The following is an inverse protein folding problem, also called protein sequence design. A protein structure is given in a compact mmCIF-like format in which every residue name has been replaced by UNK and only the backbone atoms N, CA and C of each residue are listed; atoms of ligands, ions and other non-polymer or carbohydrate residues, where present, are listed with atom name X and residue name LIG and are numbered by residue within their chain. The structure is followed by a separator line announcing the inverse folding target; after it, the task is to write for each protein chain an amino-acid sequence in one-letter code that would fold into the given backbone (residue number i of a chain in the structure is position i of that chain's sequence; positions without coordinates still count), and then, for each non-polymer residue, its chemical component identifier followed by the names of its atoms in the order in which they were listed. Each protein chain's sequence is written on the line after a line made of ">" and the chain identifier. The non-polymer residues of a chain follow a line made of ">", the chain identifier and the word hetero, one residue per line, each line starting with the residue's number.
data_IF_741494761153
#
_entry.id   IF_741494761153
#
_cell.length_a   1.000
_cell.length_b   1.000
_cell.length_c   1.000
_cell.angle_alpha   90.00
_cell.angle_beta   90.00
_cell.angle_gamma   90.00
#
_symmetry.space_group_name_H-M   'P 1'
#
loop_
_entity.id
_entity.type
_entity.pdbx_description
1 polymer ?
#
# COMPACT_ATOMS: atom_id res chain seq x y z
N UNK A 1 1.41 33.01 15.28
CA UNK A 1 1.75 32.30 16.44
C UNK A 1 2.87 31.61 16.10
N UNK A 2 3.99 31.25 16.60
CA UNK A 2 5.52 31.02 16.09
C UNK A 2 4.81 28.86 16.26
N UNK A 3 4.99 28.55 15.20
CA UNK A 3 4.55 26.86 14.97
C UNK A 3 5.19 26.10 16.61
N UNK A 4 5.93 26.19 16.43
CA UNK A 4 6.60 26.12 17.97
C UNK A 4 5.82 25.88 19.43
N UNK A 5 5.69 27.31 19.75
CA UNK A 5 5.11 27.86 20.83
C UNK A 5 3.70 27.20 20.81
N UNK A 6 3.11 26.80 19.53
CA UNK A 6 1.48 26.14 19.31
C UNK A 6 1.57 25.01 20.03
N UNK A 7 2.62 24.14 19.32
CA UNK A 7 2.87 22.61 19.76
C UNK A 7 3.15 22.19 21.09
N UNK A 8 3.85 23.09 21.89
CA UNK A 8 4.46 23.13 23.56
C UNK A 8 2.69 23.72 24.05
N UNK A 9 2.37 24.72 23.99
CA UNK A 9 0.97 24.88 24.67
C UNK A 9 -0.31 23.83 24.07
N UNK A 10 -0.10 23.23 23.15
CA UNK A 10 -1.44 21.76 23.24
C UNK A 10 -0.38 20.61 23.75
N UNK A 11 1.16 20.71 23.62
CA UNK A 11 1.19 19.12 24.90
C UNK A 11 0.87 19.64 26.48
N UNK A 12 1.02 20.86 26.62
CA UNK A 12 0.93 21.04 28.34
C UNK A 12 -0.72 21.25 28.18
N UNK A 13 -1.41 21.67 27.44
CA UNK A 13 -2.81 21.25 27.98
C UNK A 13 -3.03 20.02 27.99
N UNK A 14 -2.72 18.87 27.16
CA UNK A 14 -2.86 17.58 26.96
C UNK A 14 -2.16 16.77 28.49
N UNK A 15 -1.21 17.21 28.86
CA UNK A 15 -0.78 16.88 30.32
C UNK A 15 -1.82 17.31 31.57
N UNK A 16 -1.84 18.60 30.96
CA UNK A 16 -2.95 18.90 32.16
C UNK A 16 -4.28 18.09 32.37
N UNK A 17 -5.06 17.76 31.42
CA UNK A 17 -5.93 16.88 31.07
C UNK A 17 -5.64 15.63 31.56
N UNK A 18 -4.54 15.14 31.57
CA UNK A 18 -4.22 13.90 31.44
C UNK A 18 -3.71 13.36 32.86
N UNK A 19 -2.55 14.32 33.65
CA UNK A 19 -2.30 14.36 35.02
C UNK A 19 -3.64 15.00 36.40
N UNK A 20 -5.05 15.78 35.80
CA UNK A 20 -5.70 15.73 36.29
C UNK A 20 -6.22 14.43 36.64
N UNK A 21 -6.86 13.69 35.37
CA UNK A 21 -7.14 11.94 35.42
C UNK A 21 -6.75 11.42 36.07
N UNK A 22 -5.34 10.88 35.86
CA UNK A 22 -4.57 10.36 37.05
C UNK A 22 -4.57 10.75 38.52
N UNK A 23 -4.81 12.35 38.96
CA UNK A 23 -4.89 12.62 40.21
C UNK A 23 -5.81 12.14 41.39
N UNK A 24 -7.40 12.10 40.99
CA UNK A 24 -8.52 11.12 40.94
C UNK A 24 -9.21 11.89 42.15
N UNK A 25 -8.61 12.94 42.93
CA UNK A 25 -9.10 13.76 43.97
C UNK A 25 -9.12 15.22 43.44
N UNK A 26 -10.33 15.76 43.82
CA UNK A 26 -9.95 17.19 43.84
C UNK A 26 -9.28 17.90 44.32
N UNK A 27 -8.62 17.95 45.55
CA UNK A 27 -7.38 18.33 45.90
C UNK A 27 -6.49 17.64 45.34
N UNK A 28 -5.96 17.28 44.28
CA UNK A 28 -4.84 16.51 43.47
C UNK A 28 -4.79 16.94 42.24
N UNK A 29 -6.19 17.13 41.38
CA UNK A 29 -6.21 17.68 40.66
C UNK A 29 -5.51 18.67 40.02
N UNK A 30 -5.07 19.59 40.77
CA UNK A 30 -4.50 20.59 40.59
C UNK A 30 -3.33 20.68 40.37
N UNK A 31 -2.70 19.61 41.39
CA UNK A 31 -1.37 19.60 41.08
C UNK A 31 -1.02 18.16 40.12
N UNK A 32 -1.75 17.58 39.78
CA UNK A 32 -1.15 16.57 38.91
C UNK A 32 -1.31 17.33 37.59
N UNK A 33 -2.55 18.43 37.57
CA UNK A 33 -2.36 19.01 36.06
C UNK A 33 -1.14 19.83 36.05
N UNK A 34 -0.93 20.81 37.11
CA UNK A 34 0.79 21.30 36.89
C UNK A 34 2.19 20.89 36.90
N UNK A 35 1.69 19.08 37.21
CA UNK A 35 3.11 18.39 36.84
C UNK A 35 2.76 17.65 35.43
N UNK A 36 1.37 17.15 35.29
CA UNK A 36 1.08 16.77 33.60
C UNK A 36 1.70 17.31 32.27
N UNK A 37 1.51 18.98 32.86
CA UNK A 37 1.59 19.99 31.82
C UNK A 37 3.30 20.27 31.66
N UNK A 38 3.76 20.34 32.90
CA UNK A 38 5.22 20.46 32.87
C UNK A 38 5.77 19.30 32.21
N UNK A 39 5.31 17.97 32.38
CA UNK A 39 6.14 16.89 31.69
C UNK A 39 5.70 17.15 30.03
N UNK A 40 4.57 17.51 29.49
CA UNK A 40 4.17 17.07 28.27
C UNK A 40 4.93 18.50 27.61
N UNK A 41 5.02 19.72 28.44
CA UNK A 41 5.66 20.75 27.69
C UNK A 41 7.17 20.57 27.42
N UNK A 42 7.97 19.71 28.45
CA UNK A 42 9.35 19.23 28.48
C UNK A 42 9.61 18.32 27.75
N UNK A 43 8.75 17.23 27.37
CA UNK A 43 8.69 16.08 26.43
C UNK A 43 8.41 17.22 24.95
N UNK A 44 7.42 17.73 24.71
CA UNK A 44 7.84 18.45 23.22
C UNK A 44 9.15 19.33 23.07
N UNK A 45 9.40 20.03 24.39
CA UNK A 45 10.55 20.90 23.90
C UNK A 45 11.94 20.34 23.67
N UNK A 46 12.22 18.66 24.29
CA UNK A 46 13.37 17.91 24.19
C UNK A 46 13.23 17.38 22.98
N UNK A 47 11.96 16.84 22.29
CA UNK A 47 11.74 16.30 21.36
C UNK A 47 11.72 16.88 20.10
N UNK A 48 11.16 18.48 20.00
CA UNK A 48 11.61 19.39 19.14
C UNK A 48 12.84 19.95 18.89
N UNK A 49 13.63 20.05 19.92
CA UNK A 49 15.16 20.34 19.62
C UNK A 49 16.44 19.09 19.30
N UNK A 50 15.58 18.18 19.30
CA UNK A 50 16.37 17.09 18.84
C UNK A 50 15.71 16.47 17.14
N UNK A 51 14.52 16.93 16.57
CA UNK A 51 13.88 16.81 15.75
C UNK A 51 14.64 17.87 14.49
N UNK A 52 14.76 16.92 13.56
CA UNK A 52 15.48 17.47 11.58
C UNK A 52 14.39 18.46 11.10
N UNK A 53 14.66 18.85 10.49
CA UNK A 53 13.29 19.41 8.84
C UNK A 53 12.97 18.32 8.14
N UNK A 54 11.58 17.99 8.31
CA UNK A 54 11.17 17.05 7.73
C UNK A 54 10.68 15.62 8.26
N UNK A 55 10.96 15.45 9.45
CA UNK A 55 11.20 14.70 10.28
C UNK A 55 10.29 14.32 11.27
N UNK A 56 9.10 13.66 11.56
CA UNK A 56 8.28 13.30 13.04
C UNK A 56 9.06 13.69 13.69
N UNK A 57 8.42 13.48 15.14
CA UNK A 57 8.88 13.61 16.68
C UNK A 57 9.70 12.11 16.75
N UNK A 58 9.91 11.93 17.28
CA UNK A 58 11.16 11.10 18.07
C UNK A 58 10.14 10.11 18.58
N UNK A 59 9.82 8.87 18.59
CA UNK A 59 9.27 7.67 19.01
C UNK A 59 8.74 7.77 20.65
N UNK A 60 9.81 8.43 21.33
CA UNK A 60 9.42 8.28 22.88
C UNK A 60 8.24 9.08 23.19
N UNK A 61 8.76 10.69 22.61
CA UNK A 61 7.32 11.55 22.99
C UNK A 61 6.12 11.14 22.17
N UNK A 62 6.10 10.85 21.12
CA UNK A 62 4.73 10.29 20.90
C UNK A 62 4.32 9.03 21.93
N UNK A 63 4.88 8.03 22.59
CA UNK A 63 4.52 7.19 23.18
C UNK A 63 4.28 7.75 24.59
N UNK A 64 4.87 9.32 25.03
CA UNK A 64 4.47 9.53 26.22
C UNK A 64 2.96 10.77 26.04
N UNK A 65 2.86 10.43 24.41
CA UNK A 65 1.56 12.08 24.26
C UNK A 65 0.12 10.74 24.04
N UNK A 66 0.83 9.59 23.40
CA UNK A 66 0.04 8.51 23.31
C UNK A 66 -0.68 7.74 24.76
N UNK A 67 0.12 7.85 25.43
CA UNK A 67 -0.18 7.76 26.93
C UNK A 67 -0.91 8.36 28.14
N UNK A 68 -0.89 10.19 27.64
CA UNK A 68 -1.29 10.97 27.95
C UNK A 68 -2.86 10.95 27.33
N UNK A 69 -3.01 10.75 25.96
CA UNK A 69 -4.44 10.55 25.31
C UNK A 69 -5.28 9.58 25.76
N UNK A 70 -4.58 8.59 25.93
CA UNK A 70 -5.14 7.33 26.77
C UNK A 70 -5.71 7.66 27.89
N UNK A 71 -4.38 8.20 29.07
CA UNK A 71 -5.41 8.56 30.86
C UNK A 71 -6.16 9.58 30.44
N UNK A 72 -6.31 10.70 29.22
CA UNK A 72 -8.14 11.42 29.24
C UNK A 72 -9.05 10.74 28.86
N UNK A 73 -8.35 9.84 27.69
CA UNK A 73 -9.89 8.79 27.55
C UNK A 73 -10.34 8.00 28.82
N UNK A 74 -9.18 7.50 29.31
CA UNK A 74 -9.91 6.05 30.27
C UNK A 74 -10.36 6.99 31.45
N UNK A 75 -9.94 8.11 31.50
CA UNK A 75 -10.60 8.97 33.04
C UNK A 75 -11.83 9.30 32.87
N UNK A 76 -12.52 9.40 31.31
CA UNK A 76 -14.15 9.52 30.93
C UNK A 76 -15.00 7.99 30.96
N UNK A 77 -14.33 6.85 31.17
CA UNK A 77 -14.97 5.26 31.29
C UNK A 77 -15.08 5.00 32.98
N UNK A 78 -16.30 4.64 33.29
CA UNK A 78 -16.51 3.96 34.48
C UNK A 78 -16.45 2.41 34.84
N UNK A 79 -15.55 2.06 34.31
CA UNK A 79 -15.30 0.45 33.63
C UNK A 79 -14.00 -0.07 34.99
N UNK A 80 -14.24 -1.48 34.91
CA UNK A 80 -13.09 -2.28 35.85
C UNK A 80 -11.39 -1.85 34.83
N UNK A 81 -10.65 -2.22 36.06
CA UNK A 81 -9.13 -2.46 35.03
C UNK A 81 -9.19 -3.60 33.90
N UNK A 82 -9.68 -4.66 33.52
CA UNK A 82 -9.72 -5.63 32.21
C UNK A 82 -10.33 -4.78 31.22
N UNK A 83 -12.05 -4.32 31.60
CA UNK A 83 -12.40 -3.86 30.45
C UNK A 83 -11.52 -2.68 29.71
N UNK A 84 -11.02 -1.88 30.46
CA UNK A 84 -10.59 -0.40 30.52
C UNK A 84 -8.88 -1.09 29.22
N UNK A 85 -8.53 -1.65 29.73
CA UNK A 85 -6.87 -1.89 29.41
C UNK A 85 -7.22 -3.08 28.00
N UNK A 86 -8.17 -3.54 27.91
CA UNK A 86 -8.57 -4.48 26.53
C UNK A 86 -9.16 -3.23 25.47
N UNK A 87 -10.15 -2.02 25.72
CA UNK A 87 -10.73 -1.21 25.27
C UNK A 87 -9.59 -0.18 24.66
N UNK A 88 -8.73 0.21 25.71
CA UNK A 88 -7.74 1.08 25.55
C UNK A 88 -6.31 0.15 24.20
N UNK A 89 -5.83 -1.28 24.81
CA UNK A 89 -5.21 -2.04 24.34
C UNK A 89 -5.91 -1.91 22.46
N UNK A 90 -7.41 -2.54 22.60
CA UNK A 90 -7.55 -2.51 21.13
C UNK A 90 -7.30 -0.76 20.27
N UNK A 91 -8.04 -0.18 20.46
CA UNK A 91 -7.54 1.04 20.25
C UNK A 91 -6.29 1.42 19.44
N UNK A 92 -5.46 0.78 20.29
CA UNK A 92 -3.83 1.70 19.97
C UNK A 92 -3.41 0.45 19.04
N UNK A 93 -4.04 -0.36 19.26
CA UNK A 93 -3.48 -1.82 17.92
C UNK A 93 -4.05 -1.82 16.71
N UNK A 94 -5.54 -1.08 16.60
CA UNK A 94 -6.58 -0.51 15.53
C UNK A 94 -5.66 -0.11 14.75
N UNK A 95 -4.75 1.09 15.42
CA UNK A 95 -3.77 2.47 15.09
C UNK A 95 -2.97 2.13 14.48
N UNK A 96 -2.18 0.59 14.89
CA UNK A 96 -1.39 0.15 14.37
C UNK A 96 -1.04 -0.76 13.13
N UNK A 97 -2.02 -0.16 11.83
CA UNK A 97 -2.15 -0.69 10.66
C UNK A 97 -2.10 -2.49 10.39
N UNK A 98 -1.26 -3.05 11.18
CA UNK A 98 -0.55 -4.39 10.97
C UNK A 98 -1.81 -5.40 12.03
N UNK A 99 -2.35 -6.66 10.94
CA UNK A 99 -3.33 -7.43 11.44
C UNK A 99 -2.19 -8.25 12.82
N UNK A 100 -1.52 -8.24 13.30
CA UNK A 100 -0.58 -9.04 14.09
C UNK A 100 -0.67 -7.73 15.58
N UNK A 101 -0.91 -6.18 14.81
CA UNK A 101 -1.15 -5.20 15.90
C UNK A 101 -2.30 -5.18 16.45
N UNK A 102 -3.42 -5.62 15.80
CA UNK A 102 -4.59 -5.24 15.67
C UNK A 102 -4.90 -6.05 17.02
N UNK A 103 -4.13 -7.87 16.68
CA UNK A 103 -4.72 -8.63 17.87
C UNK A 103 -4.07 -8.29 18.87
N UNK A 104 -2.65 -8.12 19.12
CA UNK A 104 -1.70 -8.25 20.38
C UNK A 104 -2.10 -6.89 21.33
N UNK A 105 -3.08 -6.20 20.20
CA UNK A 105 -3.57 -4.91 21.26
C UNK A 105 -4.72 -5.12 22.76
N UNK A 106 -5.22 -5.75 22.85
CA UNK A 106 -6.69 -6.58 23.06
C UNK A 106 -5.77 -7.20 24.05
N UNK A 107 -5.12 -8.11 23.94
CA UNK A 107 -4.22 -9.19 24.76
C UNK A 107 -3.45 -8.20 25.70
N UNK A 108 -2.48 -7.44 25.31
CA UNK A 108 -1.70 -6.45 25.99
C UNK A 108 -2.67 -5.61 27.43
N UNK A 109 -3.73 -5.05 26.49
CA UNK A 109 -4.52 -4.75 27.25
C UNK A 109 -5.27 -5.03 28.42
N UNK A 110 -5.64 -6.48 28.25
CA UNK A 110 -6.09 -7.33 29.36
C UNK A 110 -5.13 -7.90 30.52
N UNK A 111 -3.87 -8.17 29.92
CA UNK A 111 -2.79 -8.61 30.96
C UNK A 111 -2.69 -7.26 31.77
N UNK A 112 -2.37 -5.85 30.84
CA UNK A 112 -2.10 -4.91 32.02
C UNK A 112 -3.32 -4.35 32.78
N UNK A 113 -4.92 -4.55 32.07
CA UNK A 113 -5.93 -4.53 33.18
C UNK A 113 -5.42 -5.63 34.77
N UNK A 114 -5.41 -6.74 34.46
CA UNK A 114 -5.35 -7.50 35.40
C UNK A 114 -3.99 -7.76 36.27
N UNK A 115 -2.98 -6.79 36.70
CA UNK A 115 -1.81 -6.59 37.09
C UNK A 115 -3.03 -5.30 37.91
N UNK A 116 -3.85 -4.50 37.83
CA UNK A 116 -4.28 -3.65 38.30
C UNK A 116 -5.19 -4.29 39.38
N UNK A 117 -5.29 -3.38 40.43
CA UNK A 117 -6.51 -3.68 41.55
C UNK A 117 -7.61 -3.07 41.36
N UNK A 118 -8.72 -3.74 41.59
CA UNK A 118 -10.14 -3.72 40.91
C UNK A 118 -10.24 -1.84 41.45
N UNK A 119 -9.95 -1.22 42.51
CA UNK A 119 -9.63 0.16 42.73
C UNK A 119 -8.80 1.11 42.06
N UNK A 120 -8.19 0.28 41.28
CA UNK A 120 -7.24 1.26 39.94
C UNK A 120 -8.17 2.29 38.72
N UNK A 121 -7.32 3.63 38.84
CA UNK A 121 -8.05 4.58 38.36
C UNK A 121 -7.86 3.83 36.51
N UNK A 122 -9.22 3.96 36.33
CA UNK A 122 -9.38 3.67 34.70
C UNK A 122 -7.94 4.53 34.07
N UNK A 123 -8.15 5.61 33.67
CA UNK A 123 -7.19 6.82 33.21
C UNK A 123 -5.99 5.96 33.18
N UNK A 124 -5.12 5.48 34.44
CA UNK A 124 -3.74 4.84 35.15
C UNK A 124 -3.76 3.58 33.83
N UNK A 125 -4.90 2.97 34.41
CA UNK A 125 -4.87 1.58 33.13
C UNK A 125 -4.46 1.96 31.79
N UNK A 126 -5.83 2.59 31.16
CA UNK A 126 -5.30 3.20 30.05
C UNK A 126 -4.26 3.70 29.31
N UNK A 127 -3.16 4.31 29.71
CA UNK A 127 -2.62 4.78 29.92
C UNK A 127 -0.98 3.95 29.87
N UNK A 128 -1.37 3.03 30.75
CA UNK A 128 -0.52 2.05 31.11
C UNK A 128 -0.34 0.60 29.83
N UNK A 129 -1.83 0.63 29.38
CA UNK A 129 -2.02 -0.69 28.65
C UNK A 129 -1.33 0.19 27.08
N UNK A 130 -1.87 1.35 26.75
CA UNK A 130 -1.14 1.95 25.57
C UNK A 130 0.55 2.08 25.29
N UNK A 131 0.81 2.42 26.44
CA UNK A 131 2.01 2.66 26.55
C UNK A 131 3.48 1.35 26.38
N UNK A 132 2.61 0.19 27.34
CA UNK A 132 3.22 -0.88 26.84
C UNK A 132 2.75 -1.45 25.96
N UNK A 133 1.84 -1.68 25.34
CA UNK A 133 1.55 -1.91 24.18
C UNK A 133 2.28 -1.07 22.84
N UNK A 134 2.78 -0.02 23.18
CA UNK A 134 3.54 0.90 21.78
C UNK A 134 4.85 0.17 22.04
N UNK A 135 5.07 0.30 23.55
CA UNK A 135 6.70 -0.32 23.84
C UNK A 135 6.84 -1.87 23.13
N UNK A 136 5.94 -2.63 23.85
CA UNK A 136 5.59 -4.32 23.10
C UNK A 136 5.99 -4.20 21.79
N UNK A 137 4.98 -3.47 21.13
CA UNK A 137 5.02 -3.35 19.70
C UNK A 137 6.04 -2.99 19.41
N UNK A 138 7.05 -1.67 19.57
CA UNK A 138 8.16 -1.26 18.70
C UNK A 138 9.61 -2.42 18.88
N UNK A 139 9.82 -3.25 20.22
CA UNK A 139 10.34 -4.37 20.31
C UNK A 139 10.28 -5.50 19.66
N UNK A 140 8.89 -6.25 19.16
CA UNK A 140 8.06 -7.00 18.41
C UNK A 140 8.34 -7.24 17.12
N UNK A 141 8.09 -5.81 16.38
CA UNK A 141 8.03 -5.19 14.97
C UNK A 141 8.91 -4.46 14.82
N UNK A 142 10.06 -4.72 14.54
CA UNK A 142 11.38 -3.75 14.33
C UNK A 142 11.24 -3.45 12.86
N UNK A 143 10.91 -3.70 11.86
CA UNK A 143 10.76 -3.96 10.30
C UNK A 143 10.06 -2.64 9.85
N UNK A 144 10.57 -1.26 9.66
CA UNK A 144 9.39 -0.72 8.81
C UNK A 144 8.72 -0.99 8.30
N UNK A 145 7.32 -0.77 7.64
CA UNK A 145 6.41 -1.20 6.96
C UNK A 145 6.40 -0.09 5.61
N UNK A 146 6.24 1.07 5.94
CA UNK A 146 6.35 2.19 5.41
C UNK A 146 7.85 3.27 5.13
N UNK A 147 8.58 3.31 5.02
CA UNK A 147 9.63 4.03 4.85
C UNK A 147 9.82 5.51 3.73
N UNK A 148 10.48 6.92 4.12
CA UNK A 148 10.72 7.77 3.56
C UNK A 148 11.90 6.90 2.40
N UNK A 149 11.78 6.74 1.38
CA UNK A 149 13.01 6.31 0.30
C UNK A 149 13.77 7.69 -0.20
N UNK A 150 12.62 8.49 -0.69
CA UNK A 150 13.64 9.65 -1.07
C UNK A 150 12.63 11.00 -1.25
N UNK A 151 13.25 12.56 -0.97
CA UNK A 151 12.27 13.54 -0.98
C UNK A 151 12.89 14.34 -1.57
N UNK A 152 12.20 14.68 -2.53
CA UNK A 152 12.51 15.70 -3.84
C UNK A 152 13.70 15.16 -4.82
N UNK A 153 13.19 13.77 -5.24
CA UNK A 153 14.09 13.46 -5.54
C UNK A 153 13.71 13.29 -7.22
N UNK A 154 14.98 13.24 -8.56
CA UNK A 154 14.56 13.33 -10.21
C UNK A 154 13.97 12.08 -10.27
N UNK A 155 13.28 11.87 -11.72
CA UNK A 155 12.67 10.55 -12.00
C UNK A 155 13.58 9.84 -12.33
N UNK A 156 14.67 10.01 -12.94
CA UNK A 156 15.91 9.16 -13.19
C UNK A 156 16.76 8.77 -12.04
N UNK A 157 16.97 9.19 -11.28
CA UNK A 157 17.27 8.73 -9.55
C UNK A 157 16.82 7.41 -9.12
N UNK A 158 15.39 7.48 -9.70
CA UNK A 158 14.45 6.54 -9.04
C UNK A 158 13.99 5.31 -10.35
N UNK A 159 14.58 4.71 -11.41
CA UNK A 159 14.12 3.89 -12.55
C UNK A 159 13.03 3.55 -12.32
N UNK A 160 12.62 2.94 -10.57
CA UNK A 160 12.19 1.61 -10.95
C UNK A 160 10.85 2.20 -10.44
N UNK A 161 10.75 3.56 -10.12
CA UNK A 161 9.26 4.54 -10.13
C UNK A 161 8.56 4.53 -11.15
N UNK A 162 7.54 4.61 -11.40
CA UNK A 162 6.58 4.76 -12.75
C UNK A 162 6.25 6.46 -12.71
N UNK A 163 6.79 7.42 -12.96
CA UNK A 163 6.40 8.88 -12.49
C UNK A 163 4.82 9.73 -13.12
N UNK A 164 4.09 8.85 -13.17
CA UNK A 164 2.86 8.93 -13.96
C UNK A 164 1.80 9.51 -12.96
N UNK A 165 1.29 10.50 -13.00
CA UNK A 165 -0.18 10.51 -12.48
C UNK A 165 -1.30 10.90 -12.66
N UNK A 166 -2.18 10.51 -12.43
CA UNK A 166 -3.70 11.43 -12.43
C UNK A 166 -3.70 12.38 -12.09
N UNK A 167 -4.21 13.42 -12.81
CA UNK A 167 -4.48 15.46 -12.62
C UNK A 167 -5.81 15.26 -12.06
N UNK A 168 -6.24 14.02 -12.39
CA UNK A 168 -8.32 14.26 -11.73
C UNK A 168 -8.12 13.65 -10.21
N UNK A 169 -9.08 13.98 -9.55
CA UNK A 169 -9.37 12.92 -8.35
C UNK A 169 -9.86 11.65 -8.40
N UNK A 170 -10.13 10.86 -10.13
CA UNK A 170 -10.63 9.83 -10.14
C UNK A 170 -10.18 9.07 -11.52
N UNK A 171 -9.28 8.43 -11.74
CA UNK A 171 -8.61 7.81 -12.71
C UNK A 171 -9.65 6.82 -13.17
N UNK A 172 -9.72 7.42 -14.69
CA UNK A 172 -11.09 6.32 -15.64
C UNK A 172 -10.18 5.59 -16.29
N UNK A 173 -11.05 4.91 -17.16
CA UNK A 173 -10.93 4.49 -18.78
C UNK A 173 -10.59 5.51 -19.66
N UNK A 174 -10.78 6.65 -19.49
CA UNK A 174 -9.75 7.75 -20.60
C UNK A 174 -8.11 7.35 -19.95
N UNK A 175 -8.16 7.90 -19.20
CA UNK A 175 -6.63 8.18 -18.35
C UNK A 175 -5.69 8.54 -19.32
N UNK A 176 -5.23 7.20 -19.81
CA UNK A 176 -4.09 7.28 -21.31
C UNK A 176 -4.29 8.16 -22.29
N UNK A 177 -5.60 8.17 -22.62
CA UNK A 177 -5.71 9.76 -23.60
C UNK A 177 -5.50 10.65 -22.95
N UNK A 178 -5.85 11.29 -21.87
CA UNK A 178 -5.24 12.67 -20.59
C UNK A 178 -4.16 12.25 -20.62
N UNK A 179 -3.44 11.31 -20.25
CA UNK A 179 -1.96 11.56 -20.36
C UNK A 179 -1.27 11.55 -21.76
N UNK A 180 -1.83 11.22 -22.99
CA UNK A 180 -1.29 11.68 -23.73
C UNK A 180 -1.04 13.35 -24.28
N UNK A 181 -1.94 13.84 -23.94
CA UNK A 181 -2.19 15.47 -23.66
C UNK A 181 -0.99 15.60 -23.30
N UNK A 182 -0.96 15.50 -21.87
CA UNK A 182 0.55 16.13 -21.34
C UNK A 182 1.63 15.65 -21.67
N UNK A 183 1.91 14.07 -22.07
CA UNK A 183 2.85 14.12 -22.60
C UNK A 183 3.45 14.47 -24.10
N UNK A 184 2.09 14.93 -24.70
CA UNK A 184 2.26 15.10 -26.10
C UNK A 184 2.52 14.64 -27.46
N UNK A 185 2.05 13.13 -26.58
CA UNK A 185 2.63 12.13 -27.78
C UNK A 185 0.64 11.27 -28.43
N UNK A 186 0.73 10.90 -29.56
CA UNK A 186 -0.52 10.11 -29.98
C UNK A 186 -0.76 9.66 -29.91
N UNK A 187 -2.32 8.98 -29.36
CA UNK A 187 -3.15 8.16 -28.26
C UNK A 187 -3.35 7.15 -29.59
N UNK A 188 -3.27 6.00 -29.31
CA UNK A 188 -4.51 4.90 -29.74
C UNK A 188 -5.05 4.11 -28.30
N UNK A 189 -6.14 3.76 -28.83
CA UNK A 189 -6.78 2.72 -27.94
C UNK A 189 -7.40 1.75 -28.70
N UNK A 190 -7.23 0.43 -27.64
CA UNK A 190 -7.34 -0.60 -27.96
C UNK A 190 -6.48 -1.12 -28.77
N UNK A 191 -5.15 -0.71 -28.88
CA UNK A 191 -4.60 -1.23 -29.98
C UNK A 191 -4.16 -2.86 -30.33
N UNK A 192 -4.46 -3.00 -31.60
CA UNK A 192 -4.55 -4.78 -31.70
C UNK A 192 -2.62 -4.69 -31.62
N UNK A 193 -2.67 -6.25 -31.13
CA UNK A 193 -1.37 -7.14 -31.21
C UNK A 193 -0.37 -6.16 -30.19
N UNK A 194 -0.57 -5.15 -29.62
CA UNK A 194 0.25 -4.64 -28.39
C UNK A 194 0.39 -5.82 -27.41
N UNK A 195 1.66 -5.45 -26.39
CA UNK A 195 1.54 -6.12 -24.96
C UNK A 195 1.73 -5.54 -24.31
N UNK A 196 2.39 -6.16 -22.57
CA UNK A 196 2.57 -5.35 -22.02
C UNK A 196 3.95 -5.18 -21.67
N UNK A 197 4.51 -5.39 -21.74
CA UNK A 197 6.31 -5.38 -22.69
C UNK A 197 6.42 -5.09 -24.21
N UNK A 198 7.50 -4.62 -24.58
CA UNK A 198 7.87 -4.68 -25.87
C UNK A 198 8.68 -5.54 -26.40
N UNK A 199 9.58 -6.40 -25.46
CA UNK A 199 10.56 -7.71 -25.65
C UNK A 199 10.39 -8.26 -24.07
N UNK A 200 10.32 -9.74 -24.39
CA UNK A 200 10.85 -9.95 -23.35
C UNK A 200 12.40 -10.06 -22.98
N UNK A 201 12.99 -9.74 -23.93
CA UNK A 201 14.39 -10.03 -23.98
C UNK A 201 14.81 -8.82 -23.21
N UNK A 202 14.35 -7.97 -23.02
CA UNK A 202 14.42 -6.52 -21.92
C UNK A 202 14.55 -6.91 -20.40
N UNK A 203 13.69 -8.34 -19.90
CA UNK A 203 13.96 -8.77 -18.97
C UNK A 203 15.01 -9.77 -18.55
N UNK A 204 16.08 -9.96 -19.42
CA UNK A 204 16.91 -10.67 -19.19
C UNK A 204 18.30 -10.34 -18.06
N UNK A 205 18.47 -11.35 -17.56
CA UNK A 205 19.21 -11.22 -16.24
C UNK A 205 20.23 -12.08 -15.74
N UNK A 206 20.50 -12.10 -14.56
CA UNK A 206 22.03 -13.26 -14.31
C UNK A 206 21.15 -14.08 -13.61
N UNK A 207 19.26 -14.29 -13.24
CA UNK A 207 18.48 -15.13 -13.15
C UNK A 207 17.49 -15.95 -13.65
N UNK A 208 17.27 -14.80 -15.10
CA UNK A 208 16.31 -15.46 -15.91
C UNK A 208 16.66 -14.86 -17.29
N UNK A 209 16.74 -16.28 -17.90
CA UNK A 209 16.91 -16.08 -19.55
C UNK A 209 15.75 -16.47 -20.29
N UNK A 210 15.28 -14.98 -20.79
CA UNK A 210 13.99 -15.32 -21.90
C UNK A 210 13.67 -16.14 -22.61
N UNK A 211 14.75 -16.72 -23.07
CA UNK A 211 14.85 -17.96 -24.32
C UNK A 211 14.22 -19.24 -23.67
N UNK A 212 14.70 -19.98 -22.10
CA UNK A 212 14.22 -20.95 -21.92
C UNK A 212 12.59 -20.75 -21.20
N UNK A 213 11.66 -19.55 -21.71
CA UNK A 213 10.23 -19.42 -21.51
C UNK A 213 9.32 -20.10 -22.52
N UNK A 214 8.49 -20.79 -22.33
CA UNK A 214 7.18 -21.26 -22.99
C UNK A 214 6.88 -20.44 -24.01
N UNK A 215 6.79 -20.35 -25.64
CA UNK A 215 6.70 -19.93 -26.34
C UNK A 215 4.97 -18.63 -26.21
N UNK A 216 4.51 -19.83 -25.37
CA UNK A 216 2.89 -19.04 -25.18
C UNK A 216 2.64 -18.09 -23.89
N UNK A 217 3.66 -18.24 -23.73
CA UNK A 217 3.77 -17.18 -22.02
C UNK A 217 4.71 -15.87 -22.57
N UNK A 218 5.27 -16.42 -23.49
CA UNK A 218 6.30 -15.19 -24.31
C UNK A 218 5.10 -14.27 -24.88
N UNK A 219 4.43 -15.33 -25.73
CA UNK A 219 3.29 -14.39 -26.61
C UNK A 219 2.16 -13.58 -25.79
N UNK A 220 2.02 -13.97 -24.33
CA UNK A 220 0.95 -13.45 -23.95
C UNK A 220 1.52 -12.08 -23.15
N UNK A 221 2.80 -12.03 -22.72
CA UNK A 221 3.23 -10.68 -22.46
C UNK A 221 3.74 -9.56 -23.74
N UNK A 222 4.15 -10.33 -24.89
CA UNK A 222 4.69 -9.52 -26.06
C UNK A 222 3.24 -8.97 -26.83
N UNK A 223 2.04 -9.72 -26.70
CA UNK A 223 1.11 -9.45 -27.43
C UNK A 223 -0.10 -9.80 -26.62
N UNK A 224 -0.37 -9.05 -25.34
CA UNK A 224 -1.50 -9.54 -24.02
C UNK A 224 -3.08 -9.47 -24.81
N UNK A 225 -3.13 -7.82 -25.92
CA UNK A 225 -4.53 -7.86 -26.80
C UNK A 225 -4.85 -9.05 -27.26
N UNK A 226 -3.86 -10.00 -27.51
CA UNK A 226 -4.79 -11.10 -28.31
C UNK A 226 -5.05 -12.35 -27.02
N UNK A 227 -5.62 -12.06 -26.10
CA UNK A 227 -5.90 -12.41 -24.82
C UNK A 227 -6.77 -11.95 -24.09
N UNK A 228 -7.75 -13.30 -23.94
CA UNK A 228 -8.90 -12.82 -22.42
C UNK A 228 -8.38 -13.80 -21.66
N UNK A 229 -9.01 -12.95 -20.42
CA UNK A 229 -8.53 -13.23 -19.16
C UNK A 229 -9.83 -13.48 -18.21
N UNK A 230 -10.25 -14.99 -17.99
CA UNK A 230 -11.09 -14.93 -16.38
C UNK A 230 -10.36 -14.55 -15.09
N UNK A 231 -10.95 -14.35 -14.26
CA UNK A 231 -10.41 -14.24 -12.97
C UNK A 231 -11.10 -14.22 -11.89
N UNK A 232 -10.76 -15.48 -10.91
CA UNK A 232 -11.27 -16.13 -9.85
C UNK A 232 -10.73 -15.18 -8.69
N UNK A 233 -11.43 -14.20 -7.91
CA UNK A 233 -10.74 -13.63 -6.25
C UNK A 233 -10.42 -14.85 -5.75
N UNK A 234 -9.41 -15.33 -4.65
CA UNK A 234 -9.38 -16.29 -3.73
C UNK A 234 -9.04 -15.15 -2.73
N UNK A 235 -10.16 -14.27 -2.03
CA UNK A 235 -9.97 -13.45 -0.56
C UNK A 235 -9.99 -14.42 0.91
N UNK A 236 -8.58 -14.16 1.44
CA UNK A 236 -9.02 -14.52 2.94
C UNK A 236 -9.70 -13.92 3.83
N UNK A 237 -10.84 -14.95 4.95
CA UNK A 237 -11.70 -14.46 5.19
C UNK A 237 -11.50 -13.29 5.92
N UNK A 238 -10.21 -13.43 7.10
CA UNK A 238 -10.22 -12.11 7.84
C UNK A 238 -9.93 -10.70 7.26
N UNK A 239 -9.62 -10.48 5.95
CA UNK A 239 -8.96 -9.02 4.90
C UNK A 239 -10.79 -8.74 5.10
N UNK A 240 -11.81 -9.35 4.14
CA UNK A 240 -13.17 -9.17 3.79
C UNK A 240 -13.67 -7.70 4.31
N UNK A 241 -13.70 -7.76 6.19
CA UNK A 241 -14.05 -6.30 6.45
C UNK A 241 -13.67 -5.30 6.17
N UNK A 242 -11.93 -5.23 6.38
CA UNK A 242 -11.23 -3.99 6.16
C UNK A 242 -11.53 -3.80 4.48
N UNK A 243 -11.29 -4.58 3.48
CA UNK A 243 -11.62 -4.24 2.12
C UNK A 243 -13.14 -4.11 1.96
N UNK A 244 -14.13 -4.12 2.19
CA UNK A 244 -14.84 -3.45 2.14
C UNK A 244 -15.27 -2.08 2.23
N UNK A 245 -14.24 -1.79 3.93
CA UNK A 245 -13.78 -0.74 3.83
C UNK A 245 -13.30 0.79 3.08
N UNK A 246 -12.25 0.14 3.02
CA UNK A 246 -10.93 0.01 1.99
C UNK A 246 -11.29 0.68 0.60
N UNK A 247 -12.68 -0.47 0.26
CA UNK A 247 -13.32 -0.69 -1.64
C UNK A 247 -14.04 1.18 -1.13
N UNK A 248 -14.64 0.84 -0.33
CA UNK A 248 -15.95 2.51 -0.48
C UNK A 248 -15.14 3.81 -0.45
N UNK A 249 -14.05 3.72 0.49
CA UNK A 249 -13.45 4.93 0.93
C UNK A 249 -12.42 5.49 0.12
N UNK A 250 -11.85 4.43 -0.38
CA UNK A 250 -10.44 4.66 -1.06
C UNK A 250 -10.66 3.93 -2.43
N UNK A 251 -10.95 2.70 -3.43
CA UNK A 251 -10.47 2.41 -4.07
C UNK A 251 -11.94 2.79 -5.09
N UNK A 252 -12.96 2.57 -4.99
CA UNK A 252 -14.09 3.59 -5.73
C UNK A 252 -13.83 4.62 -6.25
N UNK A 253 -14.00 5.75 -5.13
CA UNK A 253 -13.12 7.18 -5.18
C UNK A 253 -12.40 7.43 -6.03
N UNK A 254 -11.62 6.73 -6.08
CA UNK A 254 -9.73 6.97 -6.86
C UNK A 254 -9.86 6.29 -8.52
N UNK A 255 -10.78 5.34 -8.51
CA UNK A 255 -11.14 4.43 -9.66
C UNK A 255 -9.78 3.43 -9.87
N UNK A 256 -9.37 2.74 -9.24
CA UNK A 256 -7.79 2.43 -8.58
C UNK A 256 -8.25 1.38 -7.58
N UNK A 257 -7.74 0.05 -8.05
CA UNK A 257 -7.25 -0.77 -7.04
C UNK A 257 -8.79 -2.00 -6.62
N UNK A 258 -9.80 -1.62 -7.90
CA UNK A 258 -11.23 -2.07 -6.83
C UNK A 258 -11.70 -3.51 -7.82
N UNK A 259 -10.39 -4.42 -7.08
CA UNK A 259 -10.64 -5.68 -7.47
C UNK A 259 -12.22 -6.43 -6.92
N UNK A 260 -12.36 -7.41 -7.63
CA UNK A 260 -13.74 -8.06 -7.63
C UNK A 260 -13.86 -9.07 -6.21
N UNK A 261 -14.96 -9.02 -5.24
CA UNK A 261 -15.13 -9.66 -4.17
C UNK A 261 -15.71 -10.55 -4.06
N UNK A 262 -16.78 -11.51 -5.15
CA UNK A 262 -17.56 -12.40 -5.32
C UNK A 262 -17.34 -12.83 -6.35
N UNK A 263 -17.89 -14.33 -7.16
CA UNK A 263 -17.66 -14.42 -8.14
C UNK A 263 -18.82 -13.72 -8.71
N UNK A 264 -20.23 -13.46 -8.08
CA UNK A 264 -21.24 -12.52 -8.99
C UNK A 264 -20.43 -11.34 -9.95
N UNK A 265 -19.51 -10.84 -9.29
CA UNK A 265 -19.26 -9.41 -9.75
C UNK A 265 -17.75 -10.54 -10.51
N UNK A 266 -17.30 -11.04 -10.63
CA UNK A 266 -16.66 -11.95 -11.41
C UNK A 266 -17.55 -12.39 -13.05
N UNK A 267 -18.92 -12.90 -12.42
CA UNK A 267 -19.54 -13.57 -13.83
C UNK A 267 -19.92 -11.62 -14.58
N UNK A 268 -19.78 -11.04 -13.95
CA UNK A 268 -20.18 -9.72 -14.88
C UNK A 268 -19.07 -9.47 -16.42
N UNK A 269 -18.13 -10.27 -15.71
CA UNK A 269 -17.41 -10.05 -17.16
C UNK A 269 -16.38 -8.66 -16.82
N UNK A 270 -14.93 -8.79 -17.33
CA UNK A 270 -14.05 -7.94 -17.57
C UNK A 270 -13.80 -7.40 -18.85
N UNK A 271 -13.78 -6.46 -19.36
CA UNK A 271 -13.37 -5.54 -20.26
C UNK A 271 -11.85 -5.93 -20.00
N UNK A 272 -10.83 -6.08 -21.07
CA UNK A 272 -9.54 -5.93 -21.35
C UNK A 272 -8.99 -5.20 -22.22
N UNK A 273 -7.88 -3.88 -22.29
CA UNK A 273 -7.81 -3.35 -23.47
C UNK A 273 -6.43 -2.46 -23.03
N UNK A 274 -5.77 -2.91 -24.54
CA UNK A 274 -4.08 -2.05 -23.85
C UNK A 274 -4.33 -0.54 -24.75
N UNK A 275 -4.36 0.33 -24.41
CA UNK A 275 -4.40 1.61 -25.29
C UNK A 275 -2.88 2.35 -24.66
N UNK A 276 -2.22 2.86 -26.05
CA UNK A 276 -0.69 2.75 -26.38
C UNK A 276 -0.72 4.77 -26.05
N UNK A 277 0.51 4.97 -26.07
CA UNK A 277 0.67 6.58 -26.21
C UNK A 277 2.04 6.60 -27.43
N UNK A 278 2.73 6.78 -28.35
CA UNK A 278 4.07 7.04 -29.04
C UNK A 278 4.34 8.47 -28.78
N UNK A 279 5.26 8.41 -28.45
CA UNK A 279 5.67 10.11 -28.04
C UNK A 279 6.05 10.50 -29.13
N UNK A 280 6.72 12.08 -29.41
CA UNK A 280 7.06 12.96 -30.55
C UNK A 280 8.13 12.47 -30.46
N UNK A 281 8.91 12.07 -31.91
CA UNK A 281 9.70 11.81 -32.37
C UNK A 281 10.25 10.67 -32.09
N UNK A 282 9.50 9.77 -31.76
CA UNK A 282 9.48 8.22 -31.89
C UNK A 282 8.77 7.29 -32.49
N UNK A 283 9.48 6.33 -33.37
CA UNK A 283 8.27 5.34 -33.91
C UNK A 283 7.93 3.93 -33.34
N UNK A 284 8.51 3.98 -31.74
CA UNK A 284 7.95 3.04 -30.57
C UNK A 284 7.04 3.50 -29.84
N UNK A 285 6.38 2.59 -29.64
CA UNK A 285 5.12 3.09 -27.87
C UNK A 285 5.94 3.32 -27.22
N UNK A 286 5.93 4.20 -26.95
CA UNK A 286 6.85 4.68 -25.18
C UNK A 286 5.68 4.61 -24.52
N UNK A 287 4.82 4.29 -24.02
CA UNK A 287 3.77 4.23 -23.23
C UNK A 287 2.89 3.24 -23.26
N UNK A 288 2.30 1.62 -22.81
CA UNK A 288 1.61 0.62 -22.50
C UNK A 288 0.87 0.85 -21.58
N UNK A 289 -0.98 0.77 -21.57
CA UNK A 289 -1.81 1.64 -20.37
C UNK A 289 -2.48 -0.32 -20.62
N UNK A 290 -2.62 -0.59 -19.48
CA UNK A 290 -3.09 -1.86 -19.31
C UNK A 290 -4.52 -1.45 -19.02
N UNK A 291 -5.56 -1.33 -19.69
CA UNK A 291 -7.01 -0.92 -18.51
C UNK A 291 -7.66 -2.40 -18.60
N UNK A 292 -8.70 -2.45 -17.22
CA UNK A 292 -9.14 -3.23 -17.25
C UNK A 292 -10.89 -2.43 -16.14
N UNK A 293 -11.49 -2.59 -16.84
CA UNK A 293 -13.23 -2.07 -16.63
C UNK A 293 -14.19 -3.67 -16.45
N UNK A 294 -15.43 -2.94 -15.64
CA UNK A 294 -16.36 -4.32 -15.54
C UNK A 294 -17.15 -3.87 -16.87
N UNK A 295 -17.51 -4.84 -17.63
CA UNK A 295 -17.72 -5.62 -18.80
C UNK A 295 -19.38 -4.39 -19.07
N UNK A 296 -20.26 -4.69 -18.36
CA UNK A 296 -21.90 -3.99 -18.41
C UNK A 296 -21.86 -2.29 -17.94
N UNK A 297 -20.88 -1.97 -17.31
CA UNK A 297 -20.77 -0.19 -16.66
C UNK A 297 -19.49 0.24 -16.79
N UNK A 298 -18.71 -0.20 -17.58
CA UNK A 298 -17.31 0.23 -17.67
C UNK A 298 -16.46 1.05 -16.53
N UNK A 299 -16.52 0.72 -15.02
CA UNK A 299 -16.59 1.04 -14.12
C UNK A 299 -15.22 0.40 -14.11
N UNK A 300 -13.66 1.17 -13.53
CA UNK A 300 -12.46 0.80 -13.86
C UNK A 300 -12.93 -0.17 -12.68
N UNK A 301 -11.82 -1.13 -13.16
CA UNK A 301 -10.93 -1.93 -11.73
C UNK A 301 -9.84 -1.70 -11.83
N UNK A 302 -9.17 -1.06 -12.72
CA UNK A 302 -7.17 -0.56 -12.61
C UNK A 302 -6.70 -0.06 -13.77
N UNK A 303 -5.68 0.72 -13.64
CA UNK A 303 -5.43 1.33 -14.94
C UNK A 303 -4.24 1.00 -14.55
N UNK A 304 -3.00 0.65 -15.27
CA UNK A 304 -1.76 0.28 -14.99
C UNK A 304 -0.89 0.95 -16.31
N UNK A 305 0.69 1.09 -16.19
CA UNK A 305 1.49 1.93 -16.70
C UNK A 305 2.31 0.77 -16.77
N UNK A 306 2.72 -0.08 -17.63
CA UNK A 306 3.42 -1.11 -17.52
C UNK A 306 5.10 -0.41 -18.64
N UNK A 307 6.06 -0.66 -17.63
CA UNK A 307 7.71 -0.24 -18.35
C UNK A 307 7.99 -1.59 -17.88
N UNK A 308 9.28 -1.06 -18.44
CA UNK A 308 10.61 -1.94 -18.14
C UNK A 308 12.18 -1.03 -17.98
N UNK A 309 12.80 -1.68 -17.31
CA UNK A 309 14.19 -1.17 -17.15
C UNK A 309 15.21 -1.68 -16.90
N UNK A 310 16.47 -1.75 -17.01
CA UNK A 310 17.45 -2.31 -16.45
C UNK A 310 18.25 -1.93 -15.32
N UNK A 311 18.96 -2.50 -14.45
CA UNK A 311 19.94 -1.67 -13.93
C UNK A 311 20.72 -3.19 -13.65
N UNK A 312 21.94 -2.94 -13.37
CA UNK A 312 23.30 -3.76 -13.28
C UNK A 312 23.16 -5.04 -14.15
N UNK A 313 22.61 -5.16 -15.17
CA UNK A 313 22.83 -5.94 -16.18
C UNK A 313 21.75 -6.72 -16.17
N UNK A 314 20.45 -6.51 -15.06
CA UNK A 314 19.10 -7.23 -15.01
C UNK A 314 18.26 -6.30 -15.30
N UNK A 315 16.84 -6.80 -16.17
CA UNK A 315 15.62 -6.38 -16.42
C UNK A 315 15.22 -6.32 -15.90
N UNK A 316 13.88 -5.87 -15.53
CA UNK A 316 12.57 -5.54 -14.04
C UNK A 316 11.49 -5.08 -15.27
N UNK A 317 10.24 -5.59 -14.46
CA UNK A 317 9.04 -4.79 -15.31
C UNK A 317 8.19 -4.10 -14.22
N UNK A 318 8.26 -2.61 -14.25
CA UNK A 318 7.56 -1.75 -13.12
C UNK A 318 5.87 -0.99 -14.07
N UNK A 319 4.95 -1.42 -12.90
CA UNK A 319 3.66 -1.29 -13.34
C UNK A 319 3.27 0.30 -12.39
N UNK A 320 2.79 1.31 -12.85
CA UNK A 320 2.31 2.42 -12.62
C UNK A 320 0.78 2.71 -12.18
N UNK A 321 0.54 2.43 -10.79
CA UNK A 321 -0.74 2.92 -10.92
C UNK A 321 -1.40 3.92 -10.39
N UNK A 322 -1.23 5.11 -11.64
CA UNK A 322 -1.66 6.50 -11.47
C UNK A 322 -2.53 6.63 -10.00
N UNK A 323 -2.12 7.66 -9.15
CA UNK A 323 -3.29 8.28 -8.33
C UNK A 323 -3.47 9.86 -8.29
N UNK A 324 -4.57 10.62 -7.74
CA UNK A 324 -4.27 11.89 -7.70
C UNK A 324 -2.83 12.16 -7.29
N UNK A 325 -2.32 13.18 -7.69
CA UNK A 325 -1.13 13.91 -7.40
C UNK A 325 0.12 13.19 -7.35
N UNK A 326 0.11 11.76 -8.07
CA UNK A 326 0.99 10.49 -7.13
C UNK A 326 1.02 9.20 -8.38
N UNK A 327 1.72 8.58 -7.81
CA UNK A 327 1.67 6.87 -8.28
C UNK A 327 2.01 6.19 -7.18
N UNK A 328 1.23 5.02 -7.17
CA UNK A 328 1.65 3.92 -6.53
C UNK A 328 2.09 2.99 -7.42
N UNK A 329 3.58 2.47 -7.34
CA UNK A 329 4.29 1.76 -8.55
C UNK A 329 4.29 0.16 -7.78
N UNK A 330 4.10 -0.56 -8.44
CA UNK A 330 5.05 -2.19 -8.50
C UNK A 330 6.05 -2.64 -9.56
N UNK A 331 7.40 -2.79 -8.95
CA UNK A 331 8.62 -2.90 -9.41
C UNK A 331 9.00 -4.82 -9.28
N UNK A 332 8.89 -5.84 -10.13
CA UNK A 332 9.03 -6.98 -10.26
C UNK A 332 10.37 -7.09 -11.21
N UNK A 333 10.66 -8.68 -10.04
CA UNK A 333 12.51 -9.39 -10.76
C UNK A 333 11.44 -10.52 -11.35
N UNK A 334 12.14 -10.27 -12.64
CA UNK A 334 11.40 -11.86 -13.10
C UNK A 334 12.29 -13.00 -12.95
N UNK A 335 12.08 -13.91 -12.75
CA UNK A 335 12.46 -15.50 -12.24
C UNK A 335 11.98 -16.76 -13.03
N UNK A 336 12.35 -17.47 -13.26
CA UNK A 336 12.37 -19.03 -14.29
C UNK A 336 11.54 -19.34 -13.58
N UNK A 337 10.52 -20.16 -14.30
CA UNK A 337 9.59 -21.14 -13.14
C UNK A 337 10.02 -22.71 -14.09
N UNK A 338 10.23 -23.70 -13.30
CA UNK A 338 9.92 -24.59 -14.25
C UNK A 338 8.93 -25.34 -14.87
N UNK A 339 9.14 -25.65 -16.41
CA UNK A 339 7.98 -25.88 -17.22
C UNK A 339 8.00 -24.75 -18.00
N UNK A 340 8.85 -24.30 -18.49
CA UNK A 340 8.91 -22.80 -19.59
C UNK A 340 8.15 -21.48 -18.90
N UNK A 341 7.50 -21.24 -17.46
CA UNK A 341 6.57 -20.32 -16.91
C UNK A 341 7.81 -19.35 -17.02
N UNK A 342 7.18 -18.40 -16.12
CA UNK A 342 7.55 -16.88 -15.91
C UNK A 342 6.93 -16.38 -14.14
N UNK A 343 7.68 -15.67 -13.41
CA UNK A 343 7.36 -15.66 -12.30
C UNK A 343 7.84 -14.34 -12.05
N UNK A 344 6.81 -13.37 -11.96
CA UNK A 344 7.14 -11.65 -11.20
C UNK A 344 7.01 -11.23 -9.95
N UNK A 345 8.16 -11.00 -9.07
CA UNK A 345 8.10 -11.04 -7.58
C UNK A 345 8.43 -9.96 -7.37
N UNK A 346 7.58 -9.04 -6.42
CA UNK A 346 8.23 -8.21 -5.53
C UNK A 346 8.75 -8.60 -4.30
N UNK A 347 9.17 -9.85 -4.30
CA UNK A 347 9.86 -10.33 -3.04
C UNK A 347 11.39 -10.76 -3.25
N UNK A 348 12.26 -9.92 -2.62
CA UNK A 348 13.76 -9.81 -3.20
C UNK A 348 14.53 -9.41 -2.25
N UNK A 349 15.93 -9.79 -2.11
CA UNK A 349 16.84 -8.83 -1.16
C UNK A 349 17.33 -7.78 -2.33
N UNK A 350 16.77 -7.53 -3.31
CA UNK A 350 17.40 -6.68 -4.41
C UNK A 350 17.11 -5.51 -3.90
N UNK A 351 17.62 -4.62 -4.08
CA UNK A 351 17.40 -3.28 -3.74
C UNK A 351 15.60 -2.48 -4.46
N UNK A 352 15.76 -2.66 -5.88
CA UNK A 352 14.21 -2.15 -6.29
C UNK A 352 13.38 -2.67 -6.46
N UNK A 353 13.25 -4.56 -6.08
CA UNK A 353 12.05 -5.02 -6.39
C UNK A 353 11.06 -4.80 -5.23
N UNK A 354 9.74 -4.12 -5.05
CA UNK A 354 8.76 -3.81 -3.93
C UNK A 354 7.85 -2.63 -5.10
N UNK A 355 7.39 -2.08 -3.65
CA UNK A 355 6.39 -1.09 -3.81
C UNK A 355 6.35 0.10 -3.42
N UNK A 356 6.36 1.10 -4.31
CA UNK A 356 6.61 2.95 -4.20
C UNK A 356 5.22 3.31 -3.93
N UNK A 357 5.23 4.39 -3.00
CA UNK A 357 3.97 5.29 -3.13
C UNK A 357 5.10 6.92 -3.39
N UNK A 358 4.67 7.50 -4.28
CA UNK A 358 5.13 8.41 -5.15
C UNK A 358 4.48 9.82 -5.28
N UNK A 359 4.62 11.09 -4.40
CA UNK A 359 3.96 11.88 -4.90
C UNK A 359 4.39 12.81 -6.03
N UNK A 360 4.18 13.56 -6.74
CA UNK A 360 4.53 14.04 -7.32
C UNK A 360 4.74 15.65 -7.36
N UNK A 361 5.55 16.62 -7.33
CA UNK A 361 5.17 17.85 -7.86
C UNK A 361 5.15 18.93 -8.85
N UNK A 362 4.04 19.36 -8.65
CA UNK A 362 3.23 19.48 -9.89
C UNK A 362 3.71 20.62 -10.98
N UNK A 363 4.95 21.57 -10.33
CA UNK A 363 6.08 22.43 -10.78
C UNK A 363 7.16 21.65 -11.23
N UNK A 364 8.14 20.91 -10.40
CA UNK A 364 9.33 20.87 -10.75
C UNK A 364 9.13 19.26 -11.19
N UNK A 365 8.08 18.22 -11.06
CA UNK A 365 7.81 16.72 -11.24
C UNK A 365 9.31 15.97 -10.25
N UNK A 366 9.48 16.98 -9.36
CA UNK A 366 10.44 15.60 -8.04
C UNK A 366 9.35 14.84 -7.58
N UNK A 367 9.91 13.77 -7.18
CA UNK A 367 9.52 12.60 -6.46
C UNK A 367 9.64 12.52 -5.12
N UNK A 368 8.64 12.38 -3.95
CA UNK A 368 8.55 12.34 -2.62
C UNK A 368 8.29 10.77 -2.71
N UNK A 369 8.87 9.77 -1.96
CA UNK A 369 8.60 8.14 -2.54
C UNK A 369 8.65 7.94 -1.10
N UNK A 370 7.61 6.78 -0.44
CA UNK A 370 7.93 6.31 0.11
C UNK A 370 7.90 4.85 -0.49
N UNK A 371 8.69 3.75 0.09
CA UNK A 371 8.36 2.41 0.26
C UNK A 371 7.63 2.01 1.38
N UNK A 372 6.70 0.98 0.53
CA UNK A 372 5.70 0.39 1.39
C UNK A 372 5.86 -1.21 1.17
N UNK A 373 7.23 -2.11 1.74
CA UNK A 373 7.77 -3.06 2.42
C UNK A 373 6.96 -3.85 2.91
N UNK A 374 5.18 -3.65 3.80
CA UNK A 374 4.70 -4.25 4.28
C UNK A 374 3.84 -5.16 3.28
N UNK A 375 3.74 -4.46 1.86
CA UNK A 375 3.19 -4.91 0.97
C UNK A 375 3.73 -6.10 -0.06
N UNK A 376 3.16 -7.12 -0.51
CA UNK A 376 4.12 -7.96 -1.62
C UNK A 376 3.97 -8.46 -2.66
N UNK A 377 3.99 -9.11 -4.09
CA UNK A 377 3.05 -9.17 -4.70
C UNK A 377 4.17 -10.40 -5.58
N UNK A 378 3.53 -11.65 -6.09
CA UNK A 378 4.06 -12.38 -6.87
C UNK A 378 3.09 -13.10 -8.04
N UNK A 379 3.21 -12.37 -9.50
CA UNK A 379 2.78 -13.29 -10.62
C UNK A 379 3.14 -14.60 -11.21
N UNK A 380 2.97 -15.50 -11.07
CA UNK A 380 3.33 -16.93 -11.45
C UNK A 380 2.36 -16.90 -12.59
N UNK A 381 2.76 -16.75 -13.93
CA UNK A 381 2.32 -17.59 -15.49
C UNK A 381 2.78 -18.38 -15.96
N UNK A 382 2.23 -19.72 -16.35
CA UNK A 382 2.76 -20.97 -16.92
C UNK A 382 1.43 -21.58 -17.55
N UNK A 383 1.92 -22.70 -18.44
CA UNK A 383 1.11 -23.31 -19.37
C UNK A 383 0.77 -25.06 -18.39
N UNK A 384 -0.54 -25.32 -18.71
CA UNK A 384 -0.74 -26.23 -18.26
C UNK A 384 -1.60 -26.95 -18.91
N UNK A 385 -1.24 -28.03 -19.63
CA UNK A 385 -2.59 -28.76 -20.35
C UNK A 385 -2.41 -27.73 -22.08
N UNK A 386 -1.36 -27.47 -22.28
CA UNK A 386 -1.22 -26.28 -23.39
C UNK A 386 -1.91 -25.27 -23.00
N UNK A 387 -2.77 -24.92 -22.40
CA UNK A 387 -3.45 -23.57 -21.65
C UNK A 387 -2.71 -22.74 -20.77
N UNK A 388 -2.82 -21.48 -20.91
CA UNK A 388 -2.16 -20.18 -19.78
C UNK A 388 -2.74 -20.18 -19.04
N UNK A 389 -2.46 -20.45 -17.94
CA UNK A 389 -2.58 -20.27 -16.05
C UNK A 389 -2.09 -19.39 -15.41
N UNK A 390 -2.28 -18.42 -14.77
CA UNK A 390 -1.75 -17.41 -13.75
C UNK A 390 -2.22 -17.57 -12.56
N UNK A 391 -1.71 -17.23 -11.26
CA UNK A 391 -1.86 -17.06 -10.12
C UNK A 391 -0.93 -15.66 -9.71
N UNK A 392 -1.92 -14.74 -9.12
CA UNK A 392 -1.48 -13.47 -8.72
C UNK A 392 -1.41 -13.83 -7.30
N UNK A 393 -0.47 -13.47 -6.43
CA UNK A 393 -0.78 -14.04 -5.08
C UNK A 393 -0.15 -12.70 -4.31
N UNK A 394 -0.87 -11.84 -3.58
CA UNK A 394 -1.14 -10.99 -2.70
C UNK A 394 -0.71 -10.92 -1.43
N UNK A 395 0.17 -10.63 -0.50
CA UNK A 395 0.24 -10.50 1.10
C UNK A 395 0.45 -9.05 1.72
N UNK A 396 0.27 -9.34 2.59
CA UNK A 396 0.54 -7.65 3.35
C UNK A 396 1.00 -8.23 5.25
N UNK A 397 2.08 -8.03 5.12
CA UNK A 397 2.96 -7.81 6.28
C UNK A 397 2.96 -9.25 6.27
N UNK A 398 3.66 -10.04 5.50
CA UNK A 398 3.97 -11.81 5.47
C UNK A 398 2.95 -12.20 4.91
N UNK A 399 1.76 -11.97 5.30
CA UNK A 399 0.57 -12.67 5.41
C UNK A 399 -0.60 -12.65 4.18
N UNK A 400 -0.23 -13.99 3.65
CA UNK A 400 -1.12 -13.83 2.17
C UNK A 400 -2.74 -13.66 2.56
N UNK A 401 -3.40 -12.25 1.31
CA UNK A 401 -4.73 -12.35 1.64
C UNK A 401 -5.48 -12.67 0.32
N UNK A 402 -5.01 -12.44 -0.32
CA UNK A 402 -5.42 -12.66 -1.92
C UNK A 402 -4.97 -13.30 -3.03
N UNK A 403 -5.44 -14.19 -3.43
CA UNK A 403 -5.03 -14.60 -4.82
C UNK A 403 -5.87 -14.60 -5.73
N UNK A 404 -5.23 -14.38 -7.00
CA UNK A 404 -6.41 -13.96 -8.08
C UNK A 404 -5.59 -15.31 -9.36
N UNK A 405 -6.75 -16.45 -9.18
CA UNK A 405 -6.46 -17.24 -10.31
C UNK A 405 -6.61 -16.91 -11.54
N UNK A 406 -5.97 -16.85 -12.86
CA UNK A 406 -6.65 -16.57 -13.89
C UNK A 406 -6.39 -17.74 -15.52
N UNK A 407 -7.43 -17.81 -15.92
CA UNK A 407 -7.53 -18.27 -16.95
C UNK A 407 -6.98 -17.88 -18.23
N UNK A 408 -6.32 -17.61 -19.10
CA UNK A 408 -6.16 -16.97 -20.14
C UNK A 408 -6.15 -18.06 -21.84
N UNK A 409 -7.09 -17.26 -22.17
CA UNK A 409 -7.48 -18.18 -23.61
C UNK A 409 -7.30 -16.80 -24.53
N UNK A 410 -6.46 -17.53 -26.17
CA UNK A 410 -6.14 -16.50 -26.71
C UNK A 410 -7.58 -16.97 -27.60
N UNK A 411 -7.82 -15.57 -27.89
CA UNK A 411 -8.97 -14.94 -28.99
C UNK A 411 -8.64 -15.39 -30.48
N UNK A 412 -7.65 -15.74 -30.81
CA UNK A 412 -7.30 -16.54 -32.27
C UNK A 412 -8.30 -16.81 -32.29
N UNK A 413 -9.57 -17.27 -32.60
CA UNK A 413 -10.52 -18.16 -32.77
C UNK A 413 -9.99 -19.23 -33.12
N UNK A 414 -10.43 -20.51 -32.73
CA UNK A 414 -10.09 -22.05 -33.57
C UNK A 414 -10.46 -22.04 -35.08
N UNK A 415 -9.41 -22.21 -35.49
CA UNK A 415 -9.49 -22.76 -37.21
C UNK A 415 -10.71 -23.65 -37.27
N UNK A 416 -12.10 -23.14 -38.01
CA UNK A 416 -13.29 -24.62 -37.60
C UNK A 416 -12.91 -25.22 -38.64
N UNK A 417 -13.18 -26.08 -37.57
CA UNK A 417 -13.38 -27.48 -37.79
C UNK A 417 -14.17 -28.12 -38.40
N UNK A 418 -14.60 -27.87 -39.31
CA UNK A 418 -15.70 -28.14 -40.30
C UNK A 418 -15.31 -29.14 -40.96
N UNK A 419 -16.34 -30.23 -40.85
CA UNK A 419 -15.79 -31.20 -42.30
C UNK A 419 -16.37 -30.52 -43.38
#
# INVERSE_FOLDING_TARGET
>A
MNIRAGGIALSAAVGALAGAALAGTASGRRRGAAMGAAIMAGTEVVARARQRPGEIPDWWSRVVMSGALAAIGGGLVKAGPVPVGVAAGATAGALGLRPQKVLLGPVVGAAVGMLFPKGAKPAAVAATAVVGFRVLSALVFRDPQVSLLAERARAEELPFVVPLEARTNRVGTGFVRELADVLGGTYRADTEDEGIVASLDELAGPQFDPSDVDPLVREFYEHTSRFTLTIVPEWRLWVRPGYLLYRNLVARPLGQANVPMNQRETMRGVRSRIDTITLKDQEQVGVRGWIRSFADTDEPIYVGIYTTYRHEGRGYVSVGFPVPHGSFTATLLPLPRPGGGLVLTSRSDLAHPGHYLSSIDPRTRDLTTLAVHGFTEQLDVHTEDGRLHAEHAFSLYGLPFLTLRYTITSSRTEPNAGP
#
